data_IF_435432552723
#
_entry.id   IF_435432552723
#
_cell.length_a   1.000
_cell.length_b   1.000
_cell.length_c   1.000
_cell.angle_alpha   90.00
_cell.angle_beta   90.00
_cell.angle_gamma   90.00
#
_symmetry.space_group_name_H-M   'P 1'
#
loop_
_entity.id
_entity.type
_entity.pdbx_description
1 polymer ?
#
# COMPACT_ATOMS: atom_id res chain seq x y z
N UNK A 1 5.63 19.03 -6.74
CA UNK A 1 7.16 18.99 -5.23
C UNK A 1 7.09 17.40 -5.32
N UNK A 2 8.34 17.57 -5.53
CA UNK A 2 8.89 15.73 -5.88
C UNK A 2 9.69 15.63 -4.52
N UNK A 3 10.22 14.32 -4.36
CA UNK A 3 11.54 13.58 -3.39
C UNK A 3 10.36 13.44 -2.21
N UNK A 4 9.63 12.35 -2.01
CA UNK A 4 9.62 11.76 -0.74
C UNK A 4 9.05 10.13 -1.43
N UNK A 5 8.39 9.76 -2.78
CA UNK A 5 7.82 8.62 -3.13
C UNK A 5 8.60 7.86 -3.94
N UNK A 6 10.39 8.29 -3.62
CA UNK A 6 11.26 7.63 -4.14
C UNK A 6 12.12 6.77 -3.54
N UNK A 7 11.79 6.63 -2.31
CA UNK A 7 12.55 5.50 -1.41
C UNK A 7 12.31 3.84 -2.11
N UNK A 8 11.13 4.05 -2.32
CA UNK A 8 10.92 2.18 -3.01
C UNK A 8 10.23 2.45 -3.94
N UNK A 9 10.43 1.70 -4.97
CA UNK A 9 9.95 1.52 -6.21
C UNK A 9 8.48 1.55 -6.41
N UNK A 10 7.67 1.85 -7.52
CA UNK A 10 5.94 1.85 -7.68
C UNK A 10 5.79 0.95 -7.52
N UNK A 11 6.53 -0.11 -7.61
CA UNK A 11 5.53 -1.52 -7.50
C UNK A 11 5.70 -2.32 -6.22
N UNK A 12 6.54 -1.62 -5.22
CA UNK A 12 6.12 -1.83 -3.94
C UNK A 12 5.09 -1.07 -3.40
N UNK A 13 4.69 0.22 -3.74
CA UNK A 13 3.67 1.26 -3.28
C UNK A 13 2.26 0.65 -4.00
N UNK A 14 2.72 -0.10 -5.14
CA UNK A 14 1.40 -0.69 -5.53
C UNK A 14 1.03 -1.87 -5.21
N UNK A 15 1.52 -2.59 -4.70
CA UNK A 15 1.57 -3.91 -4.15
C UNK A 15 0.98 -3.96 -2.55
N UNK A 16 1.74 -2.71 -1.81
CA UNK A 16 1.25 -2.51 -0.68
C UNK A 16 -0.27 -1.25 -0.81
N UNK A 17 -0.35 -0.85 -1.44
CA UNK A 17 -1.92 0.06 -1.47
C UNK A 17 -2.86 -1.41 -2.23
N UNK A 18 -2.76 -2.07 -3.24
CA UNK A 18 -3.53 -3.07 -3.51
C UNK A 18 -3.94 -4.47 -1.92
N UNK A 19 -2.60 -4.60 -0.86
CA UNK A 19 -3.08 -5.05 0.40
C UNK A 19 -3.98 -3.93 1.27
N UNK A 20 -3.67 -2.98 1.02
CA UNK A 20 -4.64 -1.81 2.01
C UNK A 20 -6.22 -1.92 1.43
N UNK A 21 -6.21 -2.33 -0.15
CA UNK A 21 -7.82 -2.65 -0.54
C UNK A 21 -8.42 -3.80 -0.21
N UNK A 22 -7.66 -4.88 0.81
CA UNK A 22 -8.46 -5.69 0.83
C UNK A 22 -9.30 -5.96 1.74
N UNK A 23 -10.74 -6.07 1.55
CA UNK A 23 -12.16 -6.33 2.17
C UNK A 23 -12.34 -6.80 3.81
N UNK A 24 -11.08 -7.44 3.81
CA UNK A 24 -10.86 -8.25 5.46
C UNK A 24 -9.83 -7.82 6.33
N UNK A 25 -9.21 -6.67 5.64
CA UNK A 25 -7.96 -6.54 6.48
C UNK A 25 -8.31 -5.84 7.84
N UNK A 26 -7.68 -6.53 8.62
CA UNK A 26 -8.02 -5.79 9.87
C UNK A 26 -6.26 -6.20 10.56
N UNK A 27 -6.15 -4.75 10.33
CA UNK A 27 -4.09 -4.03 11.28
C UNK A 27 -4.66 -3.96 12.39
N UNK A 28 -4.86 -4.63 13.33
CA UNK A 28 -4.45 -4.44 14.82
C UNK A 28 -3.00 -4.46 15.37
N UNK A 29 -2.45 -3.71 16.24
CA UNK A 29 -1.25 -3.22 16.76
C UNK A 29 -0.87 -2.55 16.18
N UNK A 30 -0.49 -1.41 14.99
CA UNK A 30 0.26 -0.32 15.05
C UNK A 30 0.88 -0.66 13.56
N UNK A 31 2.21 0.51 13.42
CA UNK A 31 3.42 -0.04 12.62
C UNK A 31 3.59 -1.38 12.11
N UNK A 32 4.42 -1.81 13.90
CA UNK A 32 4.86 -3.52 13.89
C UNK A 32 3.97 -4.30 13.58
N UNK A 33 3.03 -4.67 13.51
CA UNK A 33 2.23 -6.10 13.51
C UNK A 33 1.62 -5.59 12.12
N UNK A 34 1.53 -4.25 11.40
CA UNK A 34 1.20 -4.44 9.96
C UNK A 34 1.85 -4.58 9.16
N UNK A 35 3.05 -4.21 9.68
CA UNK A 35 4.56 -4.93 9.08
C UNK A 35 4.52 -6.64 9.09
N UNK A 36 4.12 -7.18 10.53
CA UNK A 36 4.31 -8.67 10.26
C UNK A 36 3.12 -8.81 9.78
N UNK A 37 1.70 -8.71 9.32
CA UNK A 37 0.95 -8.96 8.45
C UNK A 37 1.37 -8.82 7.05
N UNK A 38 1.95 -7.83 6.84
CA UNK A 38 2.50 -7.55 5.27
C UNK A 38 4.01 -9.24 4.80
N UNK A 39 4.32 -9.19 6.16
CA UNK A 39 5.36 -10.31 5.75
C UNK A 39 4.47 -12.04 5.66
N UNK A 40 3.74 -11.72 6.35
CA UNK A 40 2.71 -12.91 5.81
C UNK A 40 2.07 -13.20 5.33
N UNK A 41 1.51 -12.21 4.18
CA UNK A 41 0.71 -12.52 2.86
C UNK A 41 1.64 -12.71 2.20
N UNK A 42 3.01 -12.79 2.23
CA UNK A 42 3.93 -12.78 0.61
C UNK A 42 3.23 -12.13 -0.77
N UNK A 43 2.71 -11.04 -0.22
CA UNK A 43 3.08 -9.93 -1.53
C UNK A 43 3.73 -10.05 -2.47
N UNK A 44 3.32 -10.24 -3.92
CA UNK A 44 4.21 -9.77 -4.60
C UNK A 44 5.53 -8.31 -4.49
N UNK A 45 6.67 -8.13 -5.13
CA UNK A 45 7.39 -7.34 -4.64
C UNK A 45 8.08 -7.13 -3.04
N UNK A 46 7.14 -7.37 -2.38
CA UNK A 46 7.35 -7.23 -0.64
C UNK A 46 8.26 -8.30 -0.07
N UNK A 47 7.88 -9.51 -0.81
CA UNK A 47 8.59 -11.01 -0.37
C UNK A 47 9.55 -10.79 -0.42
N UNK A 48 10.61 -9.83 -0.63
CA UNK A 48 11.66 -9.74 -0.19
C UNK A 48 12.40 -8.56 0.90
N UNK A 49 11.13 -7.73 1.23
CA UNK A 49 11.57 -6.91 2.04
C UNK A 49 11.73 -7.86 3.90
N UNK A 50 12.89 -6.93 4.16
CA UNK A 50 12.98 -7.17 5.86
C UNK A 50 11.64 -6.57 6.62
N UNK A 51 11.61 -7.22 7.85
CA UNK A 51 10.61 -6.57 8.72
C UNK A 51 10.89 -5.00 8.80
N UNK A 52 12.47 -4.28 9.09
CA UNK A 52 12.16 -2.77 8.96
C UNK A 52 11.82 -2.52 7.99
N UNK A 53 12.38 -2.38 6.85
CA UNK A 53 11.68 -1.79 5.49
C UNK A 53 10.07 -2.03 5.47
N UNK A 54 9.48 -3.11 5.66
CA UNK A 54 7.91 -3.41 5.95
C UNK A 54 7.20 -1.88 6.34
N UNK A 55 8.49 -1.65 7.99
CA UNK A 55 7.17 -1.23 9.51
C UNK A 55 8.13 0.37 8.46
N UNK A 56 9.03 0.39 8.03
CA UNK A 56 9.30 1.76 6.85
C UNK A 56 8.56 2.42 6.12
N UNK A 57 8.02 1.37 5.52
CA UNK A 57 6.59 1.78 4.57
C UNK A 57 5.26 1.58 5.18
N UNK A 58 5.24 1.54 6.41
CA UNK A 58 4.12 1.50 6.56
C UNK A 58 3.96 2.76 7.92
N UNK A 59 5.14 3.05 8.06
CA UNK A 59 5.39 4.66 9.08
C UNK A 59 4.72 5.99 7.61
N UNK A 60 5.71 5.36 5.98
CA UNK A 60 5.66 6.40 5.53
C UNK A 60 3.94 6.02 4.93
N UNK A 61 2.77 5.02 4.60
CA UNK A 61 1.70 5.45 4.46
C UNK A 61 1.07 6.19 5.34
N UNK A 62 1.42 6.10 6.83
CA UNK A 62 1.19 7.20 7.87
C UNK A 62 0.94 8.46 7.42
N UNK A 63 2.21 8.98 7.25
CA UNK A 63 2.73 9.77 7.11
C UNK A 63 2.00 10.66 5.41
N UNK A 64 1.71 9.84 4.81
CA UNK A 64 0.83 10.19 3.30
C UNK A 64 -0.46 9.90 3.50
N UNK A 65 -1.29 9.54 4.89
CA UNK A 65 -2.46 9.68 4.97
C UNK A 65 -3.32 8.67 4.23
N UNK A 66 -2.38 7.25 3.63
CA UNK A 66 -2.78 6.25 3.38
C UNK A 66 -3.40 4.70 4.25
N UNK A 67 -2.75 5.39 5.40
CA UNK A 67 -2.91 5.12 7.04
C UNK A 67 -3.42 5.65 7.97
N UNK A 68 -4.67 5.48 8.98
CA UNK A 68 -4.76 6.14 9.77
C UNK A 68 -4.78 5.56 11.12
N UNK A 69 -4.32 6.14 12.65
CA UNK A 69 -4.59 5.59 13.24
C UNK A 69 -6.10 5.79 13.97
N UNK A 70 -6.92 4.50 14.17
CA UNK A 70 -8.05 4.67 14.86
C UNK A 70 -8.63 3.74 16.07
N UNK A 71 -7.99 4.43 17.19
CA UNK A 71 -7.55 4.28 18.76
C UNK A 71 -6.64 3.00 18.39
N UNK A 72 -6.53 1.83 18.93
CA UNK A 72 -5.24 0.63 18.43
C UNK A 72 -5.11 0.10 17.26
N UNK A 73 -6.04 0.39 16.63
CA UNK A 73 -6.13 -0.13 14.96
C UNK A 73 -5.32 0.69 14.25
N UNK A 74 -5.53 0.55 12.58
CA UNK A 74 -4.64 1.47 11.88
C UNK A 74 -6.18 0.83 10.86
N UNK A 75 -6.56 1.91 9.93
CA UNK A 75 -7.66 1.74 9.15
C UNK A 75 -6.86 2.41 7.88
N UNK A 76 -6.88 1.57 6.68
CA UNK A 76 -6.61 2.33 5.28
C UNK A 76 -7.78 3.31 4.91
N UNK A 77 -7.08 5.06 4.09
CA UNK A 77 -8.33 5.92 4.05
C UNK A 77 -8.52 5.48 2.75
N UNK A 78 -9.43 4.93 2.12
CA UNK A 78 -9.62 4.50 0.98
C UNK A 78 -9.83 5.49 -0.04
N UNK A 79 -10.45 6.50 0.15
CA UNK A 79 -9.87 7.60 -1.00
C UNK A 79 -8.69 7.89 -1.43
N UNK A 80 -7.39 7.71 0.05
CA UNK A 80 -5.84 8.12 -0.42
C UNK A 80 -5.10 7.30 -1.42
N UNK A 81 -5.76 6.07 -0.80
CA UNK A 81 -5.19 4.82 -1.50
C UNK A 81 -5.27 4.46 -2.51
N UNK A 82 -7.04 4.75 -3.16
CA UNK A 82 -7.78 4.61 -4.19
C UNK A 82 -6.97 5.93 -5.29
N UNK A 83 -6.66 7.15 -4.62
CA UNK A 83 -5.91 8.12 -5.42
C UNK A 83 -4.54 7.86 -5.71
N UNK A 84 -3.64 6.63 -5.00
CA UNK A 84 -2.40 6.40 -4.68
C UNK A 84 -2.10 5.15 -6.12
N UNK A 85 -3.65 4.45 -6.00
CA UNK A 85 -3.53 3.59 -7.29
C UNK A 85 -3.89 3.89 -8.31
N UNK A 86 -4.60 5.13 -8.90
CA UNK A 86 -4.66 6.06 -9.95
C UNK A 86 -3.39 6.64 -10.10
N UNK A 87 -2.58 7.26 -9.64
CA UNK A 87 -1.45 7.99 -9.47
C UNK A 87 0.03 6.40 -10.20
N UNK A 88 -0.28 5.94 -9.27
CA UNK A 88 1.12 4.50 -9.75
C UNK A 88 0.55 3.48 -11.22
N UNK A 89 -0.72 3.58 -11.24
CA UNK A 89 -1.09 3.13 -12.79
C UNK A 89 -0.96 4.22 -13.61
N UNK A 90 -0.94 5.19 -13.69
CA UNK A 90 -0.14 6.34 -14.97
C UNK A 90 0.79 6.25 -15.02
N UNK A 91 1.73 5.65 -14.26
CA UNK A 91 3.40 5.48 -13.97
C UNK A 91 3.66 3.96 -14.30
N UNK A 92 2.72 2.91 -14.63
CA UNK A 92 3.14 2.00 -14.40
C UNK A 92 2.42 1.62 -15.94
N UNK A 93 1.94 2.44 -16.97
CA UNK A 93 1.34 2.23 -17.99
C UNK A 93 1.83 0.84 -19.40
N UNK A 94 3.26 0.78 -18.51
CA UNK A 94 3.99 -0.05 -19.23
C UNK A 94 4.12 -1.55 -19.18
N UNK A 95 3.43 -1.63 -17.80
CA UNK A 95 3.57 -3.32 -17.20
C UNK A 95 2.05 -3.85 -16.64
N UNK A 96 0.94 -3.69 -17.15
CA UNK A 96 -0.23 -3.92 -16.90
C UNK A 96 -0.48 -4.94 -17.40
N UNK A 97 -0.63 -6.00 -17.13
CA UNK A 97 -0.78 -7.28 -17.72
C UNK A 97 -2.42 -7.45 -18.19
N UNK A 98 -2.84 -7.76 -18.89
CA UNK A 98 -4.16 -7.61 -19.88
C UNK A 98 -5.33 -8.14 -19.05
N UNK A 99 -4.88 -9.20 -18.57
CA UNK A 99 -5.94 -9.80 -17.45
C UNK A 99 -6.26 -9.42 -16.02
N UNK A 100 -5.77 -8.15 -15.61
CA UNK A 100 -6.18 -7.43 -14.65
C UNK A 100 -7.17 -6.38 -14.73
N UNK A 101 -7.93 -6.93 -14.88
CA UNK A 101 -9.58 -5.88 -14.36
C UNK A 101 -9.56 -4.97 -13.54
N UNK A 102 -8.82 -3.63 -13.44
CA UNK A 102 -9.05 -2.90 -12.61
C UNK A 102 -10.12 -2.49 -12.86
N UNK A 103 -11.35 -2.50 -12.04
CA UNK A 103 -12.83 -1.72 -12.35
C UNK A 103 -12.54 -0.75 -11.51
N UNK A 104 -12.22 0.84 -12.19
CA UNK A 104 -12.34 2.08 -12.61
C UNK A 104 -14.00 2.31 -12.54
N UNK A 105 -14.65 2.18 -11.21
CA UNK A 105 -15.97 2.95 -11.20
C UNK A 105 -15.55 4.16 -11.45
N UNK A 106 -15.96 5.17 -12.69
CA UNK A 106 -16.17 6.23 -12.45
C UNK A 106 -17.75 7.09 -11.65
N UNK A 107 -17.33 7.75 -10.65
CA UNK A 107 -18.28 8.46 -10.26
C UNK A 107 -17.58 10.04 -9.60
#
# INVERSE_FOLDING_TARGET
GGAQGDRYPSQIWSSFCRFLMMDSLTLKGGIRETARLLHKFTLPHLQHLGLGELMDITKYAVGQRLLAYAGRKMEPQRPQVEACLRELAVDCADDIPKDVRIFYSQV
#
